data_IF_821713349079
#
_entry.id   IF_821713349079
#
_cell.length_a   1.000
_cell.length_b   1.000
_cell.length_c   1.000
_cell.angle_alpha   90.00
_cell.angle_beta   90.00
_cell.angle_gamma   90.00
#
_symmetry.space_group_name_H-M   'P 1'
#
loop_
_entity.id
_entity.type
_entity.pdbx_description
1 polymer ?
#
# COMPACT_ATOMS: atom_id res chain seq x y z
N UNK A 1 -27.06 -21.69 27.40
CA UNK A 1 -26.42 -21.64 26.00
C UNK A 1 -25.77 -20.74 26.25
N UNK A 2 -24.65 -20.68 26.36
CA UNK A 2 -23.69 -19.14 25.98
C UNK A 2 -23.13 -19.75 24.51
N UNK A 3 -23.63 -19.12 23.67
CA UNK A 3 -22.57 -18.50 22.33
C UNK A 3 -21.65 -17.57 22.32
N UNK A 4 -20.49 -18.13 22.50
CA UNK A 4 -19.45 -17.61 22.41
C UNK A 4 -18.72 -17.20 20.67
N UNK A 5 -19.58 -15.86 20.83
CA UNK A 5 -18.60 -15.66 18.97
C UNK A 5 -17.51 -14.77 19.36
N UNK A 6 -16.93 -15.93 18.53
CA UNK A 6 -15.43 -16.00 18.13
C UNK A 6 -15.39 -15.09 16.77
N UNK A 7 -14.70 -13.55 17.01
CA UNK A 7 -14.47 -12.53 16.16
C UNK A 7 -13.68 -12.80 15.33
N UNK A 8 -13.93 -13.63 14.31
CA UNK A 8 -12.84 -13.70 13.17
C UNK A 8 -12.99 -12.18 12.23
N UNK A 9 -11.56 -11.88 12.69
CA UNK A 9 -10.78 -10.77 12.20
C UNK A 9 -10.97 -10.91 10.68
N UNK A 10 -11.91 -10.17 9.99
CA UNK A 10 -11.66 -10.12 8.43
C UNK A 10 -10.60 -9.51 8.15
N UNK A 11 -9.69 -10.21 7.52
CA UNK A 11 -8.54 -9.23 7.13
C UNK A 11 -9.38 -8.14 5.99
N UNK A 12 -8.75 -7.31 6.16
CA UNK A 12 -9.55 -5.73 5.08
C UNK A 12 -8.83 -6.20 4.02
N UNK A 13 -9.98 -6.48 2.73
CA UNK A 13 -9.81 -6.31 1.13
C UNK A 13 -8.80 -5.61 1.14
N UNK A 14 -7.39 -5.74 0.43
CA UNK A 14 -6.75 -4.96 -0.06
C UNK A 14 -7.17 -3.45 -0.91
N UNK A 15 -7.02 -2.40 -0.29
CA UNK A 15 -7.46 -1.19 -1.17
C UNK A 15 -6.67 -0.59 -2.32
N UNK A 16 -5.29 -1.44 -2.64
CA UNK A 16 -4.67 -1.49 -3.72
C UNK A 16 -5.69 -1.60 -4.97
N UNK A 17 -5.48 -0.78 -6.14
CA UNK A 17 -5.71 -1.07 -7.48
C UNK A 17 -5.89 -2.52 -7.88
N UNK A 18 -6.79 -2.52 -8.93
CA UNK A 18 -6.79 -4.65 -9.53
C UNK A 18 -5.32 -4.23 -10.71
N UNK A 19 -5.26 -2.82 -11.36
CA UNK A 19 -4.61 -2.88 -12.41
C UNK A 19 -3.35 -2.27 -11.69
N UNK A 20 -3.10 -1.28 -11.62
CA UNK A 20 -1.73 -0.88 -10.99
C UNK A 20 -1.77 -0.97 -9.80
N UNK A 21 -1.00 -2.27 -9.52
CA UNK A 21 -0.61 -3.07 -8.12
C UNK A 21 0.37 -3.38 -8.45
N UNK A 22 1.51 -2.80 -8.97
CA UNK A 22 2.82 -3.32 -9.20
C UNK A 22 4.01 -2.13 -9.41
N UNK A 23 5.23 -2.42 -8.37
CA UNK A 23 6.42 -1.77 -8.31
C UNK A 23 7.48 -2.65 -8.97
N UNK A 24 7.85 -2.38 -9.01
CA UNK A 24 9.92 -2.56 -9.32
C UNK A 24 11.54 -2.32 -8.69
N UNK A 25 11.99 -3.11 -8.35
CA UNK A 25 13.46 -3.03 -8.13
C UNK A 25 14.09 -4.37 -8.77
N UNK A 26 15.46 -3.74 -9.02
CA UNK A 26 16.58 -4.25 -9.19
C UNK A 26 16.78 -5.50 -8.82
N UNK A 27 16.85 -5.77 -7.77
CA UNK A 27 17.57 -6.53 -7.03
C UNK A 27 16.24 -7.80 -6.32
N UNK A 28 14.70 -7.33 -6.44
CA UNK A 28 13.80 -7.55 -6.20
C UNK A 28 12.67 -8.47 -6.94
N UNK A 29 13.07 -7.95 -8.43
CA UNK A 29 11.57 -7.85 -9.05
C UNK A 29 10.08 -7.26 -9.40
N UNK A 30 9.14 -7.78 -10.01
CA UNK A 30 8.12 -7.26 -9.74
C UNK A 30 7.64 -7.59 -8.48
N UNK A 31 6.34 -6.48 -7.71
CA UNK A 31 6.29 -6.31 -6.22
C UNK A 31 4.72 -6.43 -6.61
N UNK A 32 3.94 -7.25 -6.54
CA UNK A 32 2.50 -7.16 -6.61
C UNK A 32 2.07 -6.40 -4.72
N UNK A 33 1.12 -5.40 -4.55
CA UNK A 33 0.88 -4.92 -3.66
C UNK A 33 -0.74 -5.63 -3.16
N UNK A 34 -1.23 -6.07 -4.04
CA UNK A 34 -2.54 -6.15 -4.20
C UNK A 34 -3.19 -7.76 -3.31
N UNK A 35 -2.73 -8.70 -4.19
CA UNK A 35 -2.71 -9.81 -4.34
C UNK A 35 -2.18 -11.11 -3.25
N UNK A 36 -1.52 -10.67 -2.55
CA UNK A 36 -0.76 -11.55 -1.50
C UNK A 36 -1.22 -12.35 -0.89
N UNK A 37 -0.91 -13.31 -0.34
CA UNK A 37 -2.09 -14.77 0.35
C UNK A 37 -2.21 -15.96 -0.75
N UNK A 38 -3.07 -16.91 0.66
CA UNK A 38 -3.71 -17.56 0.03
C UNK A 38 -4.52 -18.02 0.39
N UNK A 39 -5.66 -17.57 -0.22
CA UNK A 39 -5.89 -17.63 -1.40
C UNK A 39 -5.52 -16.41 -1.71
N UNK A 40 -5.06 -15.94 -3.18
CA UNK A 40 -4.80 -14.69 -3.69
C UNK A 40 -5.67 -13.67 -3.01
N UNK A 41 -4.90 -12.86 -2.88
CA UNK A 41 -5.62 -11.50 -2.23
C UNK A 41 -6.17 -11.21 -1.01
N UNK A 42 -5.93 -12.30 -0.01
CA UNK A 42 -6.16 -12.23 1.11
C UNK A 42 -5.56 -11.58 2.14
N UNK A 43 -4.72 -11.22 1.98
CA UNK A 43 -3.48 -10.44 2.27
C UNK A 43 -2.54 -9.48 2.00
N UNK A 44 -3.45 -8.96 0.66
CA UNK A 44 -2.77 -7.66 0.33
C UNK A 44 -2.61 -6.67 1.30
N UNK A 45 -1.39 -6.00 0.59
CA UNK A 45 -1.11 -4.74 1.04
C UNK A 45 -2.59 -3.75 1.51
N UNK A 46 -3.26 -3.26 2.73
CA UNK A 46 -3.93 -2.14 2.71
C UNK A 46 -3.38 -0.91 3.33
N UNK A 47 -3.59 0.48 2.47
CA UNK A 47 -2.83 1.68 2.72
C UNK A 47 -3.88 2.90 3.35
N UNK A 48 -3.84 2.17 5.16
CA UNK A 48 -4.80 3.38 5.93
C UNK A 48 -4.28 4.49 5.93
N UNK A 49 -4.94 5.64 6.58
CA UNK A 49 -4.95 6.62 6.78
C UNK A 49 -3.54 7.29 7.64
N UNK A 50 -2.92 6.36 8.34
CA UNK A 50 -1.48 6.53 9.35
C UNK A 50 -0.53 5.58 9.82
N UNK A 51 -0.98 4.08 8.58
CA UNK A 51 -0.24 3.14 8.95
C UNK A 51 -0.59 2.12 7.28
N UNK A 52 0.35 1.33 7.00
CA UNK A 52 0.02 0.13 6.18
C UNK A 52 0.13 -1.15 6.89
N UNK A 53 -0.49 -2.36 6.44
CA UNK A 53 -0.91 -3.63 6.71
C UNK A 53 -0.93 -4.78 6.05
N UNK A 54 -0.45 -5.80 6.14
CA UNK A 54 -0.92 -6.76 4.98
C UNK A 54 1.04 -7.07 4.54
N UNK A 55 0.70 -7.98 3.05
CA UNK A 55 2.18 -8.15 2.39
C UNK A 55 1.90 -8.51 1.09
N UNK A 56 3.06 -7.63 0.83
CA UNK A 56 3.44 -7.51 -0.96
C UNK A 56 4.31 -9.07 -1.32
N UNK A 57 4.20 -9.22 -2.01
CA UNK A 57 4.24 -10.58 -3.11
C UNK A 57 5.28 -9.74 -3.99
N UNK A 58 6.42 -10.49 -4.15
CA UNK A 58 7.63 -10.05 -4.16
C UNK A 58 8.42 -11.51 -5.63
N UNK A 59 8.45 -11.10 -6.38
CA UNK A 59 8.28 -12.23 -7.81
C UNK A 59 10.45 -12.59 -7.31
N UNK A 60 11.01 -12.17 -6.69
CA UNK A 60 12.48 -12.80 -6.66
C UNK A 60 12.77 -13.29 -5.17
N UNK A 61 11.97 -12.38 -3.90
CA UNK A 61 12.25 -12.54 -2.98
C UNK A 61 11.35 -13.19 -1.76
N UNK A 62 9.89 -13.15 -2.47
CA UNK A 62 8.72 -14.12 -1.70
C UNK A 62 8.18 -13.06 -0.92
N UNK A 63 7.46 -13.34 0.65
CA UNK A 63 6.53 -11.68 0.89
C UNK A 63 7.91 -10.47 1.36
N UNK A 64 7.04 -10.04 1.42
CA UNK A 64 7.39 -8.67 2.09
C UNK A 64 6.02 -8.01 3.34
N UNK A 65 6.24 -8.41 4.45
CA UNK A 65 5.13 -7.75 5.80
C UNK A 65 5.61 -5.97 5.39
N UNK A 66 4.45 -5.50 5.53
CA UNK A 66 4.36 -4.11 5.62
C UNK A 66 4.18 -3.35 6.85
N UNK A 67 3.50 -4.17 8.11
CA UNK A 67 3.41 -3.84 9.10
C UNK A 67 3.00 -5.49 10.05
N UNK A 68 3.44 -5.28 11.33
CA UNK A 68 3.49 -6.27 12.56
C UNK A 68 2.53 -5.37 13.74
N UNK A 69 1.50 -5.80 14.24
CA UNK A 69 1.25 -5.65 15.45
C UNK A 69 0.34 -4.35 14.87
N UNK A 70 0.04 -3.84 16.08
CA UNK A 70 -1.49 -2.81 16.00
C UNK A 70 -1.06 -1.38 15.63
N UNK A 71 -0.53 -0.67 14.39
CA UNK A 71 -0.32 0.42 14.18
C UNK A 71 -1.17 1.79 14.20
N UNK A 72 -0.43 2.60 14.38
CA UNK A 72 0.45 3.55 13.55
C UNK A 72 2.17 2.35 14.92
N UNK A 73 3.44 2.34 13.80
CA UNK A 73 4.00 1.52 14.24
C UNK A 73 5.04 1.77 15.16
N UNK A 74 5.64 1.61 16.39
CA UNK A 74 6.80 2.52 16.97
C UNK A 74 8.04 2.22 16.31
N UNK A 75 8.16 1.10 15.65
CA UNK A 75 9.47 0.59 15.17
C UNK A 75 10.57 0.61 15.89
N UNK A 76 10.09 0.24 17.36
CA UNK A 76 11.50 0.12 18.21
C UNK A 76 12.05 -1.02 18.07
N UNK A 77 11.44 -2.57 17.95
CA UNK A 77 11.48 -3.97 17.93
C UNK A 77 11.24 -4.62 16.77
N UNK A 78 11.16 -6.20 16.82
CA UNK A 78 10.50 -6.85 15.89
C UNK A 78 8.88 -7.67 16.04
N UNK A 79 8.63 -7.09 17.26
CA UNK A 79 7.21 -7.19 17.52
C UNK A 79 6.02 -6.30 17.18
N UNK A 80 6.60 -4.99 17.25
CA UNK A 80 6.01 -4.00 16.52
C UNK A 80 6.66 -2.92 15.76
N UNK A 81 6.73 -3.27 14.18
CA UNK A 81 7.01 -2.37 12.70
C UNK A 81 6.30 -2.94 12.01
N UNK A 82 6.20 -1.43 10.86
CA UNK A 82 5.67 -1.23 9.76
C UNK A 82 6.00 -0.20 9.40
N UNK A 83 5.23 -0.10 8.02
CA UNK A 83 5.13 1.59 7.79
C UNK A 83 3.95 2.26 8.18
N UNK A 84 4.53 3.58 8.42
CA UNK A 84 3.51 4.53 9.11
C UNK A 84 3.48 5.36 7.96
N UNK A 85 2.44 6.24 7.83
CA UNK A 85 1.60 7.15 7.18
C UNK A 85 1.89 8.76 7.97
N UNK A 86 2.54 9.94 7.30
CA UNK A 86 2.40 11.03 8.08
C UNK A 86 0.78 11.66 7.72
N UNK A 87 0.84 12.85 8.20
CA UNK A 87 -0.16 13.56 7.95
C UNK A 87 0.13 14.52 6.63
N UNK A 88 1.34 14.56 5.74
CA UNK A 88 1.60 14.79 4.67
C UNK A 88 1.50 14.14 3.73
N UNK A 89 1.35 12.71 4.04
CA UNK A 89 1.55 11.61 3.19
C UNK A 89 3.10 10.86 3.02
N UNK A 90 3.96 11.20 4.08
CA UNK A 90 5.43 10.64 3.59
C UNK A 90 5.37 10.00 4.37
N UNK A 91 5.83 8.75 4.08
CA UNK A 91 6.24 7.44 4.24
C UNK A 91 7.48 7.34 5.55
N UNK A 92 7.21 6.33 6.03
CA UNK A 92 8.48 5.85 7.45
C UNK A 92 8.12 4.99 8.04
N UNK A 93 9.56 4.40 8.99
CA UNK A 93 9.38 2.88 9.03
C UNK A 93 10.06 1.68 8.45
N UNK A 94 10.06 0.35 8.44
CA UNK A 94 10.07 -0.33 8.16
C UNK A 94 9.31 -1.56 7.85
N UNK A 95 9.57 -2.30 6.37
CA UNK A 95 8.67 -3.49 6.50
C UNK A 95 10.31 -4.24 6.38
N UNK A 96 9.62 -6.23 6.32
CA UNK A 96 10.54 -6.79 6.74
C UNK A 96 10.65 -7.90 5.56
N UNK A 97 10.98 -8.04 4.99
CA UNK A 97 11.26 -9.72 4.04
C UNK A 97 12.30 -10.81 4.38
N UNK A 98 11.62 -11.80 4.94
CA UNK A 98 12.22 -13.20 5.34
C UNK A 98 13.85 -13.40 4.39
N UNK A 99 13.71 -12.96 2.91
CA UNK A 99 15.00 -13.39 2.48
C UNK A 99 15.51 -12.27 2.10
N UNK A 100 15.34 -11.16 2.45
CA UNK A 100 16.54 -9.96 2.30
C UNK A 100 16.39 -8.63 3.64
N UNK A 101 15.66 -9.03 4.91
CA UNK A 101 15.72 -8.17 5.66
C UNK A 101 14.82 -6.70 5.49
N UNK A 102 15.51 -5.64 6.25
CA UNK A 102 14.55 -4.41 6.27
C UNK A 102 14.34 -3.71 4.93
N UNK A 103 13.43 -3.09 4.89
CA UNK A 103 13.00 -2.32 3.80
C UNK A 103 12.95 -0.78 4.21
N UNK A 104 13.44 0.22 4.60
CA UNK A 104 13.29 1.52 5.29
C UNK A 104 12.74 2.26 4.26
N UNK A 105 11.30 3.04 4.30
CA UNK A 105 10.37 3.63 3.76
C UNK A 105 10.79 5.03 3.87
N UNK A 106 11.77 5.49 4.88
CA UNK A 106 12.46 6.76 4.92
C UNK A 106 13.30 7.13 3.71
N UNK A 107 13.99 5.66 3.34
CA UNK A 107 15.57 6.02 2.53
C UNK A 107 15.63 6.76 1.99
N UNK A 108 13.83 7.14 0.75
CA UNK A 108 14.54 8.10 -0.39
C UNK A 108 14.85 9.47 0.57
N UNK A 109 13.96 9.65 1.65
CA UNK A 109 14.23 11.04 1.56
C UNK A 109 15.76 11.50 2.65
N UNK A 110 16.55 10.65 2.72
CA UNK A 110 17.56 10.78 2.81
C UNK A 110 18.84 10.37 1.59
N UNK A 111 17.88 10.60 0.47
CA UNK A 111 18.65 10.62 -1.01
C UNK A 111 19.77 11.91 -1.46
N UNK A 112 20.32 12.16 -2.32
CA UNK A 112 20.63 13.06 -3.00
C UNK A 112 20.56 13.12 -4.25
N UNK A 113 19.32 13.47 -4.85
CA UNK A 113 18.47 14.69 -4.30
C UNK A 113 17.31 13.73 -3.87
N UNK A 114 17.03 14.51 -2.29
CA UNK A 114 16.20 13.78 -2.20
C UNK A 114 14.40 13.23 -2.69
N UNK A 115 14.33 11.91 -2.73
CA UNK A 115 13.33 11.29 -3.07
C UNK A 115 12.29 10.91 -2.50
N UNK A 116 11.35 11.19 -1.45
CA UNK A 116 10.88 10.69 -0.10
C UNK A 116 9.62 9.91 -0.74
N UNK A 117 9.78 8.71 -0.38
CA UNK A 117 8.75 7.48 -0.48
C UNK A 117 7.34 8.32 0.30
N UNK A 118 5.85 8.72 -0.04
CA UNK A 118 4.82 8.89 -0.17
C UNK A 118 3.58 8.58 -0.72
N UNK A 119 3.04 8.75 -0.23
CA UNK A 119 1.40 8.68 -0.50
C UNK A 119 1.12 9.96 -1.56
N UNK A 120 0.40 10.01 -2.32
CA UNK A 120 0.55 10.77 -3.24
C UNK A 120 -1.45 11.06 -3.49
N UNK A 121 -2.41 11.81 -2.90
CA UNK A 121 -3.47 11.51 -3.27
C UNK A 121 -3.90 12.59 -4.12
N UNK A 122 -3.03 13.64 -4.71
CA UNK A 122 -3.12 14.88 -5.57
C UNK A 122 -3.14 14.36 -7.25
N UNK A 123 -3.17 13.14 -7.21
CA UNK A 123 -3.52 12.07 -8.62
C UNK A 123 -4.67 11.15 -8.36
N UNK A 124 -5.45 11.24 -9.50
CA UNK A 124 -6.59 10.32 -9.75
C UNK A 124 -6.54 8.97 -10.88
N UNK A 125 -6.19 7.69 -10.24
CA UNK A 125 -6.28 7.55 -8.73
C UNK A 125 -4.89 8.03 -7.83
N UNK A 126 -4.85 7.67 -6.41
CA UNK A 126 -4.42 8.35 -5.36
C UNK A 126 -3.02 7.14 -6.14
N UNK A 127 -1.67 7.28 -5.44
CA UNK A 127 -0.73 6.33 -5.40
C UNK A 127 0.63 6.12 -4.72
N UNK A 128 1.52 5.47 -4.67
CA UNK A 128 2.58 5.75 -4.25
C UNK A 128 3.52 6.32 -5.07
N UNK A 129 4.28 6.93 -4.38
CA UNK A 129 5.73 7.78 -5.30
C UNK A 129 6.96 7.68 -4.22
N UNK A 130 8.09 8.02 -4.70
CA UNK A 130 9.14 7.99 -4.41
C UNK A 130 10.13 7.07 -4.33
N UNK A 131 11.34 6.62 -3.40
CA UNK A 131 11.91 5.42 -3.40
C UNK A 131 12.23 5.10 -2.22
N UNK A 132 12.22 3.50 -1.97
CA UNK A 132 12.64 3.16 -0.43
C UNK A 132 13.74 2.12 -0.62
N UNK A 133 14.63 2.24 0.86
CA UNK A 133 15.67 0.91 0.59
C UNK A 133 15.98 -0.06 1.33
N UNK A 134 16.22 -0.73 0.84
CA UNK A 134 16.42 -2.42 1.36
C UNK A 134 17.73 -2.77 1.66
N UNK A 135 18.29 -2.89 2.81
CA UNK A 135 19.68 -3.22 3.07
C UNK A 135 20.27 -4.30 2.34
N UNK A 136 19.49 -5.61 1.82
CA UNK A 136 20.44 -6.41 0.67
C UNK A 136 19.99 -6.09 -0.90
N UNK A 137 18.95 -5.56 -1.12
CA UNK A 137 18.23 -4.95 -2.38
C UNK A 137 18.68 -4.10 -2.79
N UNK A 138 18.93 -2.61 -2.29
CA UNK A 138 19.43 -1.59 -2.72
C UNK A 138 17.78 -0.69 -2.78
N UNK A 139 17.80 -0.25 -3.55
CA UNK A 139 16.63 0.75 -4.05
C UNK A 139 15.85 0.23 -4.93
N UNK A 140 14.38 0.43 -4.60
CA UNK A 140 13.10 0.35 -4.91
C UNK A 140 12.44 1.37 -5.34
N UNK A 141 11.67 1.60 -6.50
CA UNK A 141 11.02 2.17 -7.16
C UNK A 141 9.58 2.29 -6.73
N UNK A 142 8.82 3.70 -6.18
CA UNK A 142 7.56 3.44 -6.35
C UNK A 142 7.04 4.12 -7.01
N UNK A 143 7.92 5.78 -7.73
CA UNK A 143 7.87 6.35 -8.73
C UNK A 143 7.41 6.47 -10.41
N UNK A 144 7.29 5.26 -10.64
CA UNK A 144 7.47 4.66 -12.06
C UNK A 144 5.80 5.20 -12.62
N UNK A 145 6.10 6.39 -13.71
CA UNK A 145 4.48 6.85 -14.06
C UNK A 145 4.10 6.12 -15.42
N UNK A 146 4.26 5.23 -15.82
CA UNK A 146 3.78 3.61 -16.72
C UNK A 146 2.83 3.10 -16.08
N UNK A 147 1.55 2.78 -16.70
CA UNK A 147 0.39 2.18 -16.01
C UNK A 147 0.70 0.44 -15.98
N UNK A 148 0.47 0.13 -14.84
CA UNK A 148 0.23 -1.28 -14.71
C UNK A 148 1.86 -1.77 -13.86
N UNK A 149 2.47 -0.45 -13.76
CA UNK A 149 4.20 -0.63 -13.08
C UNK A 149 4.28 0.36 -11.79
N UNK A 150 3.29 0.96 -11.42
CA UNK A 150 2.85 1.77 -10.08
C UNK A 150 1.89 1.27 -9.27
N UNK A 151 1.71 1.48 -8.06
CA UNK A 151 0.95 1.04 -6.98
C UNK A 151 -0.09 2.40 -6.75
N UNK A 152 -1.22 2.32 -7.40
CA UNK A 152 -2.29 2.99 -7.18
C UNK A 152 -3.46 2.56 -5.85
N UNK A 153 -4.16 2.85 -5.26
CA UNK A 153 -5.26 2.80 -4.16
C UNK A 153 -6.43 3.57 -4.18
N UNK A 154 -6.64 2.87 -3.70
CA UNK A 154 -8.44 4.21 -3.06
C UNK A 154 -8.20 4.22 -1.46
N UNK A 155 -8.20 5.34 -0.72
CA UNK A 155 -7.86 5.77 0.08
C UNK A 155 -9.27 5.25 1.01
N UNK A 156 -8.92 4.74 2.15
CA UNK A 156 -10.22 3.47 3.14
C UNK A 156 -10.74 5.03 3.85
N UNK A 157 -11.31 5.81 3.39
CA UNK A 157 -12.19 6.91 4.17
C UNK A 157 -13.61 6.88 3.94
N UNK A 158 -14.20 7.00 2.79
CA UNK A 158 -15.40 6.65 2.46
C UNK A 158 -16.14 5.95 1.49
N UNK A 159 -16.90 4.90 1.99
CA UNK A 159 -17.84 4.26 1.28
C UNK A 159 -19.04 5.25 0.64
N UNK A 160 -18.68 4.80 -1.10
CA UNK A 160 -18.81 5.75 -2.22
C UNK A 160 -18.25 7.26 -2.56
N UNK A 161 -16.80 7.36 -2.18
CA UNK A 161 -15.99 7.89 -2.83
C UNK A 161 -15.40 7.25 -4.27
N UNK A 162 -16.25 7.90 -5.22
CA UNK A 162 -16.28 7.17 -6.59
C UNK A 162 -15.26 7.87 -7.23
N UNK A 163 -14.93 9.47 -7.17
CA UNK A 163 -13.51 9.88 -7.86
C UNK A 163 -12.20 9.97 -6.91
N UNK A 164 -12.07 9.57 -5.51
CA UNK A 164 -11.02 9.39 -4.85
C UNK A 164 -10.39 10.97 -4.52
N UNK A 165 -11.15 11.44 -4.34
CA UNK A 165 -10.45 13.19 -3.73
C UNK A 165 -10.86 13.13 -2.49
N UNK A 166 -11.39 12.01 -1.31
CA UNK A 166 -11.15 11.89 -0.36
C UNK A 166 -12.47 12.39 0.82
N UNK A 167 -13.41 12.59 0.04
CA UNK A 167 -14.68 13.12 0.56
C UNK A 167 -15.72 12.17 0.17
N UNK A 168 -17.29 12.49 -0.14
CA UNK A 168 -18.39 11.91 -0.28
C UNK A 168 -19.27 12.77 -0.74
N UNK A 169 -19.04 13.27 -1.86
CA UNK A 169 -20.45 14.37 -2.46
C UNK A 169 -20.66 14.25 -3.75
N UNK A 170 -21.16 15.01 -4.61
CA UNK A 170 -21.75 15.27 -5.61
C UNK A 170 -21.23 14.51 -7.11
N UNK A 171 -19.88 14.56 -7.01
CA UNK A 171 -19.25 14.26 -8.11
C UNK A 171 -19.00 12.75 -8.02
N UNK A 172 -19.08 12.01 -6.55
CA UNK A 172 -18.98 10.58 -6.59
C UNK A 172 -20.16 10.07 -7.10
N UNK A 173 -21.39 10.50 -7.10
CA UNK A 173 -22.63 10.07 -7.44
C UNK A 173 -22.91 10.51 -8.80
N UNK A 174 -21.97 10.95 -9.63
CA UNK A 174 -22.05 11.89 -10.91
C UNK A 174 -21.57 10.98 -11.94
N UNK A 175 -20.15 10.06 -11.12
CA UNK A 175 -19.82 9.19 -11.44
C UNK A 175 -20.32 8.22 -11.52
N UNK A 176 -21.08 7.48 -10.42
CA UNK A 176 -21.97 5.95 -10.62
C UNK A 176 -23.00 6.41 -11.54
N UNK A 177 -24.10 7.22 -11.75
CA UNK A 177 -24.67 8.14 -12.36
C UNK A 177 -24.42 7.94 -13.84
N UNK A 178 -23.16 8.41 -14.19
CA UNK A 178 -23.00 8.57 -15.92
C UNK A 178 -22.33 6.98 -16.34
N UNK A 179 -21.82 6.31 -15.30
CA UNK A 179 -21.23 4.92 -15.81
C UNK A 179 -22.23 4.03 -15.72
N UNK A 180 -23.52 4.00 -15.33
CA UNK A 180 -24.73 3.30 -15.61
C UNK A 180 -24.53 3.31 -17.51
N UNK A 181 -24.35 4.09 -18.04
CA UNK A 181 -24.64 3.65 -19.58
C UNK A 181 -23.35 3.39 -20.51
N UNK A 182 -23.05 1.72 -20.48
CA UNK A 182 -21.91 1.61 -21.59
C UNK A 182 -23.46 1.68 -22.86
N UNK A 183 -22.59 2.25 -23.32
CA UNK A 183 -23.60 2.72 -24.97
C UNK A 183 -22.70 1.50 -25.83
N UNK A 184 -23.27 0.79 -26.37
CA UNK A 184 -24.10 0.76 -27.49
C UNK A 184 -25.84 1.06 -27.23
#
# INVERSE_FOLDING_TARGET
MVVVSIACVALAVSNVNSTDKFSWGENIGWMNWRDSGSPSGDQGVNIGPTFMSGFIWCENVGYVNVGNGGGPYTNTDHTNFGVNVATNGDLSGFAWGENIGWINFSGGAMANPPQPARVDTGTNPPRLRGYVWGENIGWINLDVAEAGKFVAFTPSGCAGDADNDGDTDSTDLNIVLTDFGCLP
#
